data_IF_555367895376
#
_entry.id   IF_555367895376
#
_cell.length_a   1.000
_cell.length_b   1.000
_cell.length_c   1.000
_cell.angle_alpha   90.00
_cell.angle_beta   90.00
_cell.angle_gamma   90.00
#
_symmetry.space_group_name_H-M   'P 1'
#
loop_
_entity.id
_entity.type
_entity.pdbx_description
1 polymer ?
#
# COMPACT_ATOMS: atom_id res chain seq x y z
N UNK A 1 31.55 -26.33 37.25
CA UNK A 1 32.02 -25.10 37.73
C UNK A 1 31.22 -23.80 37.27
N UNK A 2 30.16 -23.51 37.74
CA UNK A 2 29.35 -21.67 37.05
C UNK A 2 29.97 -20.97 37.03
N UNK A 3 30.62 -20.20 35.78
CA UNK A 3 30.98 -18.91 35.89
C UNK A 3 30.87 -18.39 36.77
N UNK A 4 31.97 -16.88 37.14
CA UNK A 4 31.62 -15.85 38.33
C UNK A 4 30.97 -14.55 37.42
N UNK A 5 30.36 -13.89 38.38
CA UNK A 5 29.71 -12.81 37.82
C UNK A 5 30.45 -11.71 37.07
N UNK A 6 32.09 -11.61 37.12
CA UNK A 6 32.94 -10.93 36.55
C UNK A 6 33.57 -11.33 34.94
N UNK A 7 33.43 -12.94 34.93
CA UNK A 7 33.87 -13.26 33.81
C UNK A 7 32.33 -13.32 32.76
N UNK A 8 30.87 -13.60 33.57
CA UNK A 8 29.69 -13.14 32.54
C UNK A 8 29.71 -11.59 31.80
N UNK A 9 30.72 -10.85 33.06
CA UNK A 9 30.82 -9.33 32.86
C UNK A 9 31.29 -8.65 31.42
N UNK A 10 32.65 -9.70 31.98
CA UNK A 10 34.08 -9.52 30.48
C UNK A 10 33.27 -10.21 29.63
N UNK A 11 32.28 -11.50 29.12
CA UNK A 11 32.00 -11.90 28.44
C UNK A 11 30.97 -11.31 27.67
N UNK A 12 30.13 -9.98 28.40
CA UNK A 12 29.09 -9.23 27.70
C UNK A 12 29.64 -8.22 26.74
N UNK A 13 30.73 -7.70 27.74
CA UNK A 13 31.40 -6.49 26.99
C UNK A 13 32.13 -6.63 25.83
N UNK A 14 32.75 -8.30 25.48
CA UNK A 14 33.33 -8.39 24.59
C UNK A 14 32.54 -8.60 23.37
N UNK A 15 31.86 -9.41 24.34
CA UNK A 15 30.53 -9.49 22.82
C UNK A 15 29.45 -7.98 22.21
N UNK A 16 29.28 -7.15 23.49
CA UNK A 16 29.33 -5.87 23.06
C UNK A 16 29.87 -5.11 21.75
N UNK A 17 31.79 -5.32 22.68
CA UNK A 17 32.48 -4.77 21.28
C UNK A 17 32.23 -5.44 20.00
N UNK A 18 31.92 -6.50 20.08
CA UNK A 18 32.08 -7.22 18.82
C UNK A 18 31.18 -7.13 17.87
N UNK A 19 29.67 -6.82 18.46
CA UNK A 19 28.92 -6.69 17.68
C UNK A 19 28.62 -4.89 17.04
N UNK A 20 29.63 -4.20 18.12
CA UNK A 20 29.44 -2.99 17.78
C UNK A 20 30.57 -2.27 16.66
N UNK A 21 31.78 -3.39 16.95
CA UNK A 21 32.18 -3.31 15.48
C UNK A 21 31.78 -3.81 13.93
N UNK A 22 31.54 -5.14 14.37
CA UNK A 22 30.45 -5.39 12.72
C UNK A 22 29.79 -4.61 13.00
N UNK A 23 28.53 -3.60 13.46
CA UNK A 23 27.90 -2.72 13.34
C UNK A 23 28.31 -1.88 12.56
N UNK A 24 29.38 -1.35 12.44
CA UNK A 24 30.21 -0.25 12.14
C UNK A 24 30.93 -0.54 10.57
N UNK A 25 30.98 -1.73 10.58
CA UNK A 25 31.13 -2.70 8.87
C UNK A 25 29.83 -2.29 8.24
N UNK A 26 28.57 -2.98 8.77
CA UNK A 26 27.56 -2.84 8.03
C UNK A 26 26.77 -1.68 8.13
N UNK A 27 26.96 -0.55 8.79
CA UNK A 27 27.01 0.39 8.18
C UNK A 27 27.71 1.32 6.79
N UNK A 28 29.39 1.06 7.17
CA UNK A 28 29.84 1.15 6.17
C UNK A 28 29.41 0.42 4.49
N UNK A 29 28.85 -0.64 4.68
CA UNK A 29 28.85 -1.59 3.85
C UNK A 29 27.05 -1.20 3.12
N UNK A 30 26.53 -0.84 3.98
CA UNK A 30 24.80 -0.24 3.64
C UNK A 30 24.14 -0.76 3.17
N UNK A 31 24.13 -2.37 2.87
CA UNK A 31 23.18 -2.94 2.49
C UNK A 31 22.21 -3.45 3.92
N UNK A 32 22.64 -3.78 4.83
CA UNK A 32 21.92 -4.32 5.84
C UNK A 32 20.82 -3.16 6.22
N UNK A 33 21.57 -1.95 6.72
CA UNK A 33 20.95 -0.67 6.89
C UNK A 33 20.46 -0.03 5.74
N UNK A 34 19.81 -0.37 4.67
CA UNK A 34 19.47 0.23 3.15
C UNK A 34 17.80 -0.07 4.50
N UNK A 35 17.08 1.30 3.70
CA UNK A 35 15.41 1.25 3.55
C UNK A 35 14.83 0.06 3.49
N UNK A 36 15.09 -0.20 2.11
CA UNK A 36 14.32 -1.68 1.91
C UNK A 36 15.15 -2.57 2.79
N UNK A 37 16.06 -3.23 3.07
CA UNK A 37 16.45 -4.37 4.27
C UNK A 37 15.28 -4.09 5.57
N UNK A 38 15.46 -2.83 6.06
CA UNK A 38 15.17 -2.51 6.96
C UNK A 38 13.51 -2.29 6.91
N UNK A 39 12.86 -2.30 6.04
CA UNK A 39 11.43 -2.69 5.94
C UNK A 39 11.34 -3.70 5.73
N UNK A 40 11.59 -4.69 5.00
CA UNK A 40 11.46 -6.27 5.11
C UNK A 40 11.73 -6.88 6.08
N UNK A 41 12.71 -6.11 7.64
CA UNK A 41 12.55 -6.66 9.06
C UNK A 41 11.79 -6.40 9.66
N UNK A 42 11.70 -4.98 9.79
CA UNK A 42 10.77 -4.50 11.05
C UNK A 42 9.80 -3.74 9.77
N UNK A 43 8.40 -4.36 9.35
CA UNK A 43 7.63 -3.49 7.96
C UNK A 43 6.72 -2.69 9.39
N UNK A 44 5.89 -2.97 10.23
CA UNK A 44 6.13 -1.80 11.33
C UNK A 44 5.94 -0.91 11.80
N UNK A 45 7.44 -0.85 12.32
CA UNK A 45 8.23 0.08 12.95
C UNK A 45 8.76 0.71 11.26
N UNK A 46 8.96 0.45 10.61
CA UNK A 46 9.08 1.33 9.10
C UNK A 46 7.89 1.70 8.74
N UNK A 47 6.62 1.69 8.70
CA UNK A 47 5.31 1.99 8.63
C UNK A 47 5.20 3.42 9.75
N UNK A 48 5.52 3.11 11.00
CA UNK A 48 5.25 3.87 12.29
C UNK A 48 5.98 5.57 11.43
N UNK A 49 7.33 4.97 11.20
CA UNK A 49 8.15 6.61 10.90
C UNK A 49 8.39 6.64 9.78
N UNK A 50 8.12 6.05 8.99
CA UNK A 50 8.37 6.57 7.37
C UNK A 50 7.45 6.08 6.64
N UNK A 51 7.05 5.20 6.52
CA UNK A 51 5.62 4.68 5.43
C UNK A 51 4.61 5.40 5.61
N UNK A 52 3.96 5.71 6.98
CA UNK A 52 2.79 6.78 6.86
C UNK A 52 3.03 8.14 6.20
N UNK A 53 4.43 8.30 6.13
CA UNK A 53 4.85 9.73 5.78
C UNK A 53 5.33 9.47 4.06
N UNK A 54 4.95 8.87 3.49
CA UNK A 54 5.60 8.54 2.02
C UNK A 54 4.09 8.57 1.42
N UNK A 55 4.46 9.40 0.09
CA UNK A 55 3.21 9.34 -1.31
C UNK A 55 2.83 8.02 -1.34
N UNK A 56 1.25 8.24 -1.46
CA UNK A 56 0.56 7.38 -1.84
C UNK A 56 0.80 6.75 -3.36
N UNK A 57 1.28 7.63 -3.83
CA UNK A 57 2.08 7.79 -5.57
C UNK A 57 2.79 6.76 -5.75
N UNK A 58 4.27 6.32 -4.91
CA UNK A 58 4.37 5.32 -5.06
C UNK A 58 3.86 3.67 -4.66
N UNK A 59 2.56 3.81 -4.04
CA UNK A 59 1.74 2.75 -3.48
C UNK A 59 0.90 2.32 -4.90
N UNK A 60 0.76 3.35 -5.76
CA UNK A 60 0.12 2.73 -6.90
C UNK A 60 0.36 1.71 -7.46
N UNK A 61 -1.16 1.16 -8.41
CA UNK A 61 -1.16 -0.20 -9.04
C UNK A 61 -0.03 -0.22 -10.24
N UNK A 62 0.07 1.51 -10.82
CA UNK A 62 0.92 0.96 -11.90
C UNK A 62 1.69 2.26 -11.70
N UNK A 63 3.10 2.04 -12.12
CA UNK A 63 4.18 3.39 -12.71
C UNK A 63 4.63 2.92 -13.31
N UNK A 64 5.01 4.19 -14.18
CA UNK A 64 5.22 4.78 -15.71
C UNK A 64 6.51 3.72 -16.27
N UNK A 65 5.90 3.20 -16.94
CA UNK A 65 7.41 2.01 -17.45
C UNK A 65 7.98 0.90 -16.66
N UNK A 66 6.95 0.11 -15.73
CA UNK A 66 7.69 -0.88 -14.94
C UNK A 66 6.06 -1.97 -15.75
N UNK A 67 7.07 -2.85 -15.97
CA UNK A 67 6.24 -4.08 -16.75
C UNK A 67 5.12 -4.91 -15.18
N UNK A 68 3.98 -5.41 -16.32
CA UNK A 68 3.06 -5.91 -14.96
C UNK A 68 3.98 -7.45 -13.77
N UNK A 69 4.57 -7.57 -14.62
CA UNK A 69 5.24 -8.89 -13.67
C UNK A 69 6.34 -8.34 -12.39
N UNK A 70 6.78 -6.93 -12.77
CA UNK A 70 7.19 -6.61 -11.67
C UNK A 70 6.33 -5.52 -10.59
N UNK A 71 5.26 -5.39 -10.83
CA UNK A 71 4.29 -5.31 -10.81
C UNK A 71 3.61 -5.92 -9.42
N UNK A 72 3.36 -6.35 -10.21
CA UNK A 72 2.72 -7.80 -9.34
C UNK A 72 3.22 -8.66 -8.32
N UNK A 73 4.88 -8.59 -8.54
CA UNK A 73 5.87 -8.77 -7.80
C UNK A 73 5.76 -7.80 -6.36
N UNK A 74 6.22 -6.76 -6.49
CA UNK A 74 6.07 -5.56 -6.00
C UNK A 74 4.63 -5.73 -4.85
N UNK A 75 3.69 -5.45 -5.79
CA UNK A 75 2.27 -5.89 -4.92
C UNK A 75 2.22 -6.99 -4.24
N UNK A 76 2.67 -8.17 -4.48
CA UNK A 76 2.63 -8.90 -3.92
C UNK A 76 3.54 -8.97 -2.23
N UNK A 77 4.73 -8.41 -2.29
CA UNK A 77 5.16 -8.20 -1.46
C UNK A 77 4.64 -7.37 -0.53
N UNK A 78 4.16 -5.91 -0.66
CA UNK A 78 3.48 -5.01 -0.15
C UNK A 78 2.19 -5.85 0.37
N UNK A 79 1.67 -6.48 -0.28
CA UNK A 79 0.77 -7.07 0.28
C UNK A 79 1.05 -8.08 1.75
N UNK A 80 2.04 -9.05 1.60
CA UNK A 80 2.68 -9.26 2.61
C UNK A 80 2.98 -8.54 3.54
N UNK A 81 3.67 -7.33 3.43
CA UNK A 81 4.20 -6.61 4.57
C UNK A 81 3.40 -5.86 5.11
N UNK A 82 2.13 -5.68 4.44
CA UNK A 82 0.36 -5.09 5.24
C UNK A 82 -0.04 -6.28 6.15
N UNK A 83 -0.05 -7.44 5.53
CA UNK A 83 -0.20 -8.14 6.37
C UNK A 83 0.61 -8.69 7.84
N UNK A 84 1.80 -8.76 7.74
CA UNK A 84 3.08 -8.55 8.74
C UNK A 84 2.73 -7.85 9.66
N UNK A 85 2.54 -6.25 9.33
CA UNK A 85 1.53 -5.11 9.93
C UNK A 85 0.76 -5.16 10.80
N UNK A 86 -0.59 -5.78 9.97
CA UNK A 86 -1.63 -6.11 10.76
C UNK A 86 -1.66 -6.83 11.78
N UNK A 87 -0.91 -8.25 11.77
CA UNK A 87 -0.71 -9.12 12.86
C UNK A 87 -0.18 -8.56 13.95
N UNK A 88 0.92 -7.29 13.80
CA UNK A 88 1.56 -6.78 15.13
C UNK A 88 0.50 -5.44 15.52
N UNK A 89 -0.16 -5.36 14.94
CA UNK A 89 -1.21 -4.03 15.45
C UNK A 89 -2.12 -5.00 16.13
N UNK A 90 -2.77 -6.01 15.71
CA UNK A 90 -3.70 -6.74 16.53
C UNK A 90 -2.41 -7.87 17.93
N UNK A 91 -1.23 -8.08 17.68
CA UNK A 91 -0.71 -8.38 19.03
C UNK A 91 -0.07 -7.22 19.92
N UNK A 92 0.02 -5.71 19.76
CA UNK A 92 -0.26 -5.13 20.52
C UNK A 92 -1.36 -4.04 21.10
N UNK A 93 -2.29 -4.14 20.54
CA UNK A 93 -4.04 -3.82 20.46
C UNK A 93 -4.55 -2.91 20.56
N UNK A 94 -3.83 -2.83 18.81
CA UNK A 94 -4.26 -1.09 18.35
C UNK A 94 -5.70 -1.73 18.06
N UNK A 95 -6.58 -0.66 17.44
CA UNK A 95 -8.34 -1.03 17.31
C UNK A 95 -7.91 -0.73 16.12
N UNK A 96 -8.75 -1.31 15.42
CA UNK A 96 -9.16 -2.14 14.56
C UNK A 96 -9.58 -0.83 13.17
N UNK A 97 -10.11 0.13 13.68
CA UNK A 97 -10.04 1.05 13.04
C UNK A 97 -8.91 2.18 12.60
N UNK A 98 -7.94 1.67 13.45
CA UNK A 98 -6.46 2.24 13.14
C UNK A 98 -5.96 1.45 12.28
N UNK A 99 -6.27 -0.07 11.34
CA UNK A 99 -5.41 -0.48 11.22
C UNK A 99 -5.13 -0.55 10.06
N UNK A 100 -3.74 -0.45 9.24
CA UNK A 100 -2.82 -0.15 8.17
C UNK A 100 -4.46 -1.04 6.97
N UNK A 101 -4.70 -0.11 5.67
CA UNK A 101 -5.45 -0.67 4.44
C UNK A 101 -6.80 -1.35 4.93
N UNK A 102 -7.49 -1.50 5.86
CA UNK A 102 -9.09 -1.13 6.42
C UNK A 102 -9.83 0.01 5.36
N UNK A 103 -8.88 1.30 4.91
CA UNK A 103 -9.98 2.22 3.66
C UNK A 103 -9.73 1.74 2.41
N UNK A 104 -8.95 1.00 2.08
CA UNK A 104 -8.94 -0.12 1.17
C UNK A 104 -10.24 -1.30 0.45
N UNK A 105 -10.29 -1.91 1.95
CA UNK A 105 -11.17 -2.29 1.88
C UNK A 105 -12.65 -1.87 2.37
N UNK A 106 -13.01 -0.93 2.89
CA UNK A 106 -14.04 -0.05 2.88
C UNK A 106 -14.51 0.76 1.81
N UNK A 107 -13.54 1.33 0.95
CA UNK A 107 -13.68 1.08 -0.58
C UNK A 107 -14.15 0.42 -1.12
N UNK A 108 -13.54 -0.14 -1.32
CA UNK A 108 -13.68 -1.56 -2.46
C UNK A 108 -15.26 -2.44 -1.78
N UNK A 109 -15.64 -2.14 -0.47
CA UNK A 109 -17.01 -2.40 0.05
C UNK A 109 -18.05 -1.35 -0.21
N UNK A 110 -17.66 -0.28 -0.26
CA UNK A 110 -18.31 0.89 -0.90
C UNK A 110 -18.87 0.66 -2.28
N UNK A 111 -17.43 0.36 -3.18
CA UNK A 111 -17.89 0.32 -4.44
C UNK A 111 -18.95 -0.88 -5.29
N UNK A 112 -18.61 -1.97 -4.13
CA UNK A 112 -18.96 -3.00 -4.41
C UNK A 112 -20.96 -2.85 -3.93
N UNK A 113 -20.71 -2.23 -2.70
CA UNK A 113 -22.44 -1.66 -2.16
C UNK A 113 -22.92 -0.61 -3.62
N UNK A 114 -22.21 -0.09 -4.18
CA UNK A 114 -22.57 0.46 -5.11
C UNK A 114 -22.95 0.22 -6.61
N UNK A 115 -22.45 -0.88 -6.93
CA UNK A 115 -22.73 -1.56 -8.41
C UNK A 115 -23.85 -2.72 -7.71
N UNK A 116 -23.95 -2.85 -6.62
CA UNK A 116 -25.25 -3.78 -6.48
C UNK A 116 -26.59 -2.60 -6.22
N UNK A 117 -26.26 -1.65 -5.64
CA UNK A 117 -27.69 -0.54 -6.06
C UNK A 117 -27.85 -0.12 -7.35
N UNK A 118 -26.77 -0.02 -8.49
CA UNK A 118 -26.31 -0.08 -9.88
C UNK A 118 -27.80 -0.93 -10.17
N UNK A 119 -27.28 -2.35 -10.16
CA UNK A 119 -27.78 -3.99 -10.74
C UNK A 119 -29.17 -3.55 -10.50
N UNK A 120 -29.60 -3.29 -9.31
CA UNK A 120 -31.18 -3.44 -8.75
C UNK A 120 -31.93 -2.45 -9.28
N UNK A 121 -31.10 -0.92 -9.83
CA UNK A 121 -31.62 0.22 -10.45
C UNK A 121 -32.49 -0.59 -12.07
N UNK A 122 -31.58 -1.16 -12.79
CA UNK A 122 -31.18 -1.47 -13.87
C UNK A 122 -32.59 -2.62 -13.48
N UNK A 123 -32.48 -3.45 -13.01
CA UNK A 123 -33.40 -4.56 -12.60
C UNK A 123 -35.27 -3.83 -12.76
N UNK A 124 -35.04 -2.49 -11.91
CA UNK A 124 -36.46 -1.61 -11.41
C UNK A 124 -36.43 -1.53 -13.10
N UNK A 125 -36.00 -1.02 -13.78
CA UNK A 125 -36.05 -0.54 -14.63
C UNK A 125 -36.97 -1.50 -16.08
N UNK A 126 -36.07 -2.10 -16.11
CA UNK A 126 -36.56 -3.07 -16.61
C UNK A 126 -37.94 -3.87 -16.42
N UNK A 127 -37.92 -3.92 -15.31
CA UNK A 127 -39.21 -4.33 -14.67
C UNK A 127 -40.73 -3.43 -15.16
N UNK A 128 -40.41 -2.63 -14.56
CA UNK A 128 -41.56 -0.79 -15.36
C UNK A 128 -41.48 -0.93 -16.90
N UNK A 129 -40.74 -1.15 -17.60
CA UNK A 129 -40.98 -1.47 -18.92
C UNK A 129 -41.82 -2.39 -19.41
N UNK A 130 -42.43 -3.52 -18.61
CA UNK A 130 -43.33 -4.17 -19.42
C UNK A 130 -44.82 -3.80 -18.80
N UNK A 131 -45.11 -2.19 -19.55
CA UNK A 131 -46.63 -2.51 -19.02
C UNK A 131 -47.43 -3.23 -19.71
N UNK A 132 -48.28 -4.17 -19.53
CA UNK A 132 -49.45 -5.02 -20.43
C UNK A 132 -50.58 -4.00 -21.02
N UNK A 133 -50.06 -3.45 -22.05
CA UNK A 133 -50.88 -3.29 -23.03
C UNK A 133 -52.17 -3.67 -23.42
N UNK A 134 -53.16 -2.83 -22.68
CA UNK A 134 -54.99 -3.28 -22.34
C UNK A 134 -55.83 -2.68 -23.61
N UNK A 135 -55.90 -3.68 -24.40
CA UNK A 135 -56.85 -3.25 -25.46
C UNK A 135 -58.08 -3.91 -25.13
N UNK A 136 -58.84 -2.85 -24.65
CA UNK A 136 -60.40 -3.27 -24.86
C UNK A 136 -61.50 -3.19 -25.84
N UNK A 137 -61.90 -4.34 -26.38
CA UNK A 137 -63.26 -4.10 -27.00
C UNK A 137 -64.04 -5.43 -27.12
N UNK A 138 -65.02 -5.51 -26.33
CA UNK A 138 -65.95 -6.00 -26.34
C UNK A 138 -66.74 -6.26 -27.85
N UNK A 139 -67.48 -7.23 -28.20
CA UNK A 139 -68.70 -7.76 -29.02
C UNK A 139 -68.44 -9.36 -29.57
N UNK A 140 -69.52 -9.82 -29.23
CA UNK A 140 -70.22 -10.84 -29.46
C UNK A 140 -70.84 -11.09 -30.98
N UNK A 141 -70.51 -12.36 -31.44
CA UNK A 141 -71.41 -13.00 -32.25
C UNK A 141 -71.00 -14.55 -32.74
N UNK A 142 -71.83 -15.35 -32.67
CA UNK A 142 -71.94 -17.10 -33.48
C UNK A 142 -71.78 -16.51 -34.81
N UNK A 143 -70.80 -17.88 -35.32
CA UNK A 143 -71.45 -18.40 -37.07
C UNK A 143 -70.04 -18.96 -37.31
N UNK A 144 -70.46 -20.48 -37.38
CA UNK A 144 -69.98 -20.91 -38.43
C UNK A 144 -69.15 -21.37 -39.05
N UNK A 145 -67.85 -22.44 -39.02
CA UNK A 145 -67.10 -23.41 -39.81
C UNK A 145 -66.11 -22.68 -41.08
N UNK A 146 -64.87 -23.81 -40.62
CA UNK A 146 -63.62 -23.28 -41.37
C UNK A 146 -63.61 -24.01 -42.65
N UNK A 147 -62.58 -24.16 -43.60
CA UNK A 147 -61.58 -23.71 -43.34
C UNK A 147 -60.66 -23.23 -45.15
N UNK A 148 -59.77 -22.43 -44.76
CA UNK A 148 -59.06 -22.19 -46.07
C UNK A 148 -57.67 -22.20 -45.92
N UNK A 149 -56.58 -23.15 -47.07
CA UNK A 149 -55.35 -22.78 -47.02
C UNK A 149 -54.44 -21.46 -47.09
N UNK A 150 -54.13 -20.82 -47.44
CA UNK A 150 -52.28 -21.07 -47.40
C UNK A 150 -51.96 -20.79 -49.04
N UNK A 151 -50.95 -19.90 -48.94
CA UNK A 151 -49.85 -19.55 -49.98
C UNK A 151 -49.55 -17.81 -49.57
N UNK A 152 -48.20 -17.58 -48.91
CA UNK A 152 -46.82 -17.47 -49.41
C UNK A 152 -46.82 -16.79 -50.91
N UNK A 153 -46.40 -15.48 -50.70
CA UNK A 153 -44.93 -14.97 -50.77
C UNK A 153 -44.61 -13.59 -50.32
N UNK A 154 -43.30 -13.18 -50.36
CA UNK A 154 -42.74 -11.95 -49.97
C UNK A 154 -42.04 -12.37 -51.12
N UNK A 155 -41.77 -11.32 -51.95
CA UNK A 155 -40.91 -10.99 -52.83
C UNK A 155 -39.74 -9.37 -52.97
N UNK A 156 -38.50 -9.55 -52.52
CA UNK A 156 -37.28 -9.25 -52.73
C UNK A 156 -37.32 -7.61 -52.36
N UNK A 157 -36.60 -7.26 -51.55
CA UNK A 157 -35.31 -6.29 -52.65
C UNK A 157 -34.99 -5.03 -52.14
N UNK A 158 -34.40 -4.42 -51.72
CA UNK A 158 -33.22 -3.22 -52.41
C UNK A 158 -32.81 -2.06 -51.24
N UNK A 159 -31.56 -2.26 -50.70
CA UNK A 159 -30.88 -0.90 -51.26
C UNK A 159 -30.82 0.37 -49.96
N UNK A 160 -29.44 0.48 -49.39
CA UNK A 160 -29.17 1.64 -48.63
C UNK A 160 -29.05 2.89 -49.88
N UNK A 161 -27.89 3.56 -49.72
CA UNK A 161 -27.91 5.19 -48.93
C UNK A 161 -28.84 6.57 -48.59
N UNK A 162 -28.67 7.16 -47.74
CA UNK A 162 -28.35 8.90 -48.36
C UNK A 162 -27.71 9.82 -47.28
N UNK A 163 -26.81 10.31 -47.12
CA UNK A 163 -26.29 11.50 -46.27
C UNK A 163 -26.69 12.24 -46.58
N UNK A 164 -26.53 13.23 -44.69
CA UNK A 164 -27.28 14.37 -44.12
C UNK A 164 -25.73 14.89 -43.91
N UNK A 165 -25.07 15.85 -44.21
CA UNK A 165 -24.47 16.65 -43.71
C UNK A 165 -24.87 17.81 -43.11
N UNK A 166 -24.64 18.47 -42.06
CA UNK A 166 -24.44 19.83 -41.45
C UNK A 166 -24.07 20.64 -40.34
N UNK A 167 -22.42 21.02 -40.57
CA UNK A 167 -22.21 22.16 -39.45
C UNK A 167 -22.79 23.25 -39.61
N UNK A 168 -22.78 23.36 -37.90
CA UNK A 168 -23.53 24.95 -37.33
C UNK A 168 -22.28 24.87 -36.22
N UNK A 169 -21.49 26.52 -35.86
CA UNK A 169 -20.76 26.81 -35.35
C UNK A 169 -21.56 27.74 -34.51
N UNK A 170 -21.78 27.48 -33.15
CA UNK A 170 -22.38 28.96 -32.60
C UNK A 170 -21.52 29.63 -31.21
N UNK A 171 -21.33 31.31 -30.99
CA UNK A 171 -20.45 31.52 -29.77
C UNK A 171 -21.09 30.99 -28.62
N UNK A 172 -20.21 31.84 -27.76
CA UNK A 172 -20.43 31.59 -26.42
C UNK A 172 -21.43 32.59 -25.33
N UNK A 173 -21.94 32.28 -24.37
CA UNK A 173 -21.97 33.23 -23.84
C UNK A 173 -21.84 32.69 -22.36
N UNK A 174 -21.12 33.74 -21.34
CA UNK A 174 -21.11 33.50 -20.10
C UNK A 174 -21.91 34.17 -18.96
N UNK A 175 -22.05 33.56 -17.89
CA UNK A 175 -22.24 33.77 -16.58
C UNK A 175 -22.67 32.38 -15.39
N UNK A 176 -22.62 33.14 -13.77
CA UNK A 176 -21.88 33.53 -13.45
C UNK A 176 -21.09 32.12 -12.44
N UNK A 177 -20.78 32.97 -11.38
CA UNK A 177 -20.16 32.08 -10.00
C UNK A 177 -21.13 32.25 -9.31
N UNK A 178 -21.40 31.01 -8.53
CA UNK A 178 -21.56 30.65 -7.12
C UNK A 178 -21.13 29.78 -6.43
N UNK A 179 -20.70 31.21 -5.08
CA UNK A 179 -20.44 30.56 -4.23
C UNK A 179 -20.62 30.06 -2.87
N UNK A 180 -20.70 29.19 -2.47
CA UNK A 180 -21.25 28.34 -1.18
C UNK A 180 -20.87 27.02 -0.87
N UNK A 181 -19.56 26.91 -0.73
CA UNK A 181 -19.07 25.96 1.01
C UNK A 181 -20.31 25.81 1.63
N UNK A 182 -20.20 24.63 2.10
CA UNK A 182 -19.05 23.97 2.67
C UNK A 182 -19.89 22.63 3.84
N UNK A 183 -19.99 21.44 3.63
CA UNK A 183 -19.71 20.25 4.94
C UNK A 183 -19.09 19.15 4.28
N UNK A 184 -18.47 18.42 5.37
CA UNK A 184 -17.95 17.19 5.16
C UNK A 184 -17.26 16.64 4.36
N UNK A 185 -16.03 17.09 3.32
CA UNK A 185 -15.20 16.60 3.09
C UNK A 185 -13.94 16.51 4.68
N UNK A 186 -14.01 15.37 5.62
CA UNK A 186 -12.81 15.00 6.34
C UNK A 186 -12.07 15.37 6.26
N UNK A 187 -11.06 16.24 6.34
CA UNK A 187 -9.63 16.40 6.45
C UNK A 187 -8.48 15.55 6.93
N UNK A 188 -8.84 13.88 6.26
CA UNK A 188 -7.22 13.49 6.44
C UNK A 188 -6.26 14.37 6.17
N UNK A 189 -5.82 15.34 6.45
CA UNK A 189 -4.63 15.34 6.32
C UNK A 189 -3.71 14.77 6.86
N UNK A 190 -3.28 14.02 5.93
CA UNK A 190 -2.16 12.65 5.76
C UNK A 190 -0.61 14.10 6.40
N UNK A 191 -0.56 13.50 7.69
CA UNK A 191 0.60 14.41 7.81
C UNK A 191 1.93 14.27 6.78
N UNK A 192 1.72 15.38 5.96
CA UNK A 192 2.84 15.35 5.00
C UNK A 192 4.14 16.16 5.51
N UNK A 193 5.47 15.03 5.96
CA UNK A 193 6.41 15.75 6.63
C UNK A 193 7.05 16.41 5.23
N UNK A 194 7.70 17.59 5.54
CA UNK A 194 8.71 18.09 5.02
C UNK A 194 9.82 16.92 4.73
N UNK A 195 10.81 17.17 3.37
CA UNK A 195 12.09 16.24 3.29
C UNK A 195 13.00 16.06 4.45
N UNK A 196 13.25 17.17 5.40
CA UNK A 196 14.11 17.10 6.36
C UNK A 196 13.35 16.80 7.68
N UNK A 197 11.88 16.37 7.66
CA UNK A 197 11.23 15.90 8.56
C UNK A 197 11.24 14.14 8.20
N UNK A 198 11.14 14.06 7.07
CA UNK A 198 11.09 12.34 6.40
C UNK A 198 12.92 12.55 6.85
N UNK A 199 13.38 12.47 6.49
CA UNK A 199 14.98 12.01 7.16
C UNK A 199 15.07 12.08 8.47
N UNK A 200 14.67 12.72 9.01
CA UNK A 200 14.78 12.73 11.02
C UNK A 200 14.41 11.47 11.52
N UNK A 201 13.20 11.37 10.44
CA UNK A 201 12.20 9.96 11.13
C UNK A 201 13.16 8.82 10.32
N UNK A 202 13.14 8.84 8.96
CA UNK A 202 14.47 7.80 8.72
C UNK A 202 15.54 7.43 9.73
N UNK A 203 16.22 8.52 10.51
CA UNK A 203 17.54 8.67 10.93
C UNK A 203 16.63 7.86 11.92
N UNK A 204 15.86 8.63 13.07
CA UNK A 204 15.19 7.54 14.38
C UNK A 204 15.28 6.18 13.50
N UNK A 205 14.30 5.50 12.99
CA UNK A 205 14.05 4.27 12.74
C UNK A 205 15.24 3.38 12.36
N UNK A 206 16.04 4.02 11.69
CA UNK A 206 17.77 3.54 11.75
C UNK A 206 18.43 2.88 12.88
N UNK A 207 18.34 4.28 13.53
CA UNK A 207 19.00 4.08 14.91
C UNK A 207 18.20 2.91 16.09
N UNK A 208 17.15 2.91 15.73
CA UNK A 208 16.63 2.11 16.32
C UNK A 208 16.71 0.44 16.00
N UNK A 209 16.24 0.05 14.35
CA UNK A 209 17.38 -1.16 14.02
C UNK A 209 18.80 -1.25 14.80
N UNK A 210 19.49 0.06 14.38
CA UNK A 210 21.13 -0.42 15.18
C UNK A 210 21.16 -0.80 16.69
N UNK A 211 20.52 -0.16 16.90
CA UNK A 211 19.99 -0.72 19.20
C UNK A 211 19.46 -2.43 18.50
N UNK A 212 18.20 -2.54 18.01
CA UNK A 212 17.87 -4.08 17.89
C UNK A 212 19.23 -4.93 17.67
N UNK A 213 20.01 -4.56 16.71
CA UNK A 213 21.12 -5.25 16.03
C UNK A 213 21.74 -5.55 17.08
N UNK A 214 22.54 -3.97 18.45
CA UNK A 214 23.66 -4.25 19.34
C UNK A 214 22.48 -5.01 20.35
N UNK A 215 21.40 -4.75 20.87
CA UNK A 215 21.06 -6.17 21.84
C UNK A 215 20.61 -7.31 21.35
N UNK A 216 20.92 -7.94 20.01
CA UNK A 216 20.73 -9.21 19.58
C UNK A 216 18.98 -9.44 19.19
N UNK A 217 18.67 -8.47 19.12
CA UNK A 217 16.66 -9.44 18.83
C UNK A 217 16.76 -9.14 17.32
N UNK A 218 17.71 -8.92 16.66
CA UNK A 218 17.41 -9.50 14.77
C UNK A 218 17.87 -10.91 14.65
N UNK A 219 17.74 -11.64 15.56
CA UNK A 219 18.09 -13.04 15.56
C UNK A 219 17.52 -13.85 13.92
N UNK A 220 16.53 -13.59 13.80
CA UNK A 220 15.38 -14.02 12.63
C UNK A 220 16.07 -13.75 11.14
N UNK A 221 17.48 -12.60 11.03
CA UNK A 221 17.82 -12.27 9.71
C UNK A 221 19.03 -12.52 10.27
N UNK A 222 19.84 -12.18 11.15
CA UNK A 222 21.31 -12.38 11.55
C UNK A 222 21.76 -13.31 12.51
N UNK A 223 22.75 -14.23 12.16
CA UNK A 223 23.15 -15.19 13.22
C UNK A 223 24.57 -14.28 14.07
N UNK A 224 24.10 -14.16 15.08
CA UNK A 224 25.07 -13.49 16.24
C UNK A 224 26.01 -14.13 16.74
N UNK A 225 25.54 -15.60 16.49
CA UNK A 225 27.07 -16.40 17.21
C UNK A 225 28.28 -16.32 16.35
N UNK A 226 27.95 -15.98 14.57
CA UNK A 226 29.15 -15.97 13.73
C UNK A 226 29.60 -14.19 13.94
N UNK A 227 29.12 -13.85 15.23
CA UNK A 227 30.03 -12.38 15.09
C UNK A 227 30.40 -12.48 16.83
N UNK A 228 29.64 -13.16 17.96
CA UNK A 228 29.78 -13.23 19.13
C UNK A 228 30.79 -14.07 19.45
N UNK A 229 31.57 -14.81 18.35
CA UNK A 229 32.08 -15.72 18.52
C UNK A 229 33.80 -15.09 17.31
N UNK A 230 33.25 -14.26 16.72
CA UNK A 230 34.71 -13.80 16.12
C UNK A 230 35.66 -12.77 16.69
N UNK A 231 36.93 -13.77 17.21
CA UNK A 231 37.86 -12.95 17.41
C UNK A 231 38.66 -11.64 16.93
N UNK A 232 38.51 -11.94 15.45
CA UNK A 232 39.13 -10.80 14.71
C UNK A 232 38.40 -9.67 14.60
N UNK A 233 37.45 -9.37 14.94
CA UNK A 233 36.83 -8.31 15.97
C UNK A 233 37.00 -7.53 16.79
N UNK A 234 38.03 -8.23 17.97
CA UNK A 234 38.66 -7.50 18.72
C UNK A 234 39.80 -6.10 18.42
N UNK A 235 40.49 -7.06 17.39
CA UNK A 235 41.44 -6.18 17.03
C UNK A 235 41.32 -4.48 16.40
N UNK A 236 39.70 -4.39 16.16
CA UNK A 236 38.98 -2.71 15.67
C UNK A 236 39.23 -2.28 17.12
N UNK A 237 38.96 -2.46 18.20
CA UNK A 237 38.80 -2.06 19.01
C UNK A 237 40.31 -1.23 19.99
N UNK A 238 41.55 -2.67 19.41
CA UNK A 238 42.24 -2.10 19.79
C UNK A 238 43.23 -1.29 19.12
N UNK A 239 42.84 -0.78 18.22
CA UNK A 239 43.73 0.33 17.25
C UNK A 239 42.78 1.60 17.33
N UNK A 240 41.25 1.47 17.87
CA UNK A 240 40.96 2.91 18.10
C UNK A 240 40.75 3.18 19.21
N UNK A 241 41.18 2.22 20.36
CA UNK A 241 41.77 2.93 21.72
C UNK A 241 43.31 3.00 22.00
N UNK A 242 43.99 3.26 20.67
CA UNK A 242 45.37 3.90 20.63
C UNK A 242 45.37 5.64 19.90
N UNK A 243 44.43 4.72 18.98
CA UNK A 243 44.17 6.33 18.13
C UNK A 243 43.68 7.24 19.37
N UNK A 244 42.30 6.74 20.08
CA UNK A 244 41.81 7.76 20.94
C UNK A 244 42.94 8.02 22.31
N UNK A 245 43.86 7.67 22.39
CA UNK A 245 44.89 7.84 23.59
C UNK A 245 46.12 8.62 22.66
N UNK A 246 46.15 8.33 21.72
CA UNK A 246 47.51 9.81 20.92
C UNK A 246 46.75 11.19 20.25
N UNK A 247 45.62 10.92 20.11
CA UNK A 247 44.67 12.36 20.02
C UNK A 247 44.22 13.16 21.34
N UNK A 248 44.11 12.27 22.13
CA UNK A 248 44.11 13.13 23.56
C UNK A 248 45.65 13.33 23.98
N UNK A 249 46.46 12.90 23.59
CA UNK A 249 47.75 13.56 23.50
C UNK A 249 48.38 14.80 22.74
N UNK A 250 47.39 14.63 21.74
CA UNK A 250 48.15 16.15 21.47
C UNK A 250 47.18 17.47 21.51
N UNK A 251 45.89 16.92 22.10
CA UNK A 251 45.01 18.13 22.58
C UNK A 251 45.60 18.85 23.93
N UNK A 252 46.56 18.75 24.32
CA UNK A 252 46.92 18.88 26.02
C UNK A 252 48.36 19.37 25.29
N UNK A 253 48.61 20.36 24.17
CA UNK A 253 49.52 20.83 23.99
C UNK A 253 49.23 22.38 23.68
#
# INVERSE_FOLDING_TARGET
>A
MSPTSDELRSRSITVKNRRRAYLNKLISDGQYFSEDAMRGREPYLHHEYVGKFQDPSGRSMARPGERWSETLMRRSEEAFLVAEIRREQQRLGVAERDWIGMERNQVEEVEEEEEEEEEEEEEEEEEEGLEPAKGDHSMKANGSAAPSNREEEEDEGGLEPAKGDHSMKANGSAAPSNHAETAAAGQMEGETLSAMEIQDQMDQFTYIMQQKFLSGEDHQHLDYSKIDEDETLDDHWLREANDDAEEKYFDED
#
